data_IF_455530744708
#
_entry.id   IF_455530744708
#
_cell.length_a   1.000
_cell.length_b   1.000
_cell.length_c   1.000
_cell.angle_alpha   90.00
_cell.angle_beta   90.00
_cell.angle_gamma   90.00
#
_symmetry.space_group_name_H-M   'P 1'
#
loop_
_entity.id
_entity.type
_entity.pdbx_description
1 polymer ?
#
# COMPACT_ATOMS: atom_id res chain seq x y z
N UNK A 1 10.17 8.16 -2.82
CA UNK A 1 8.79 8.63 -1.83
C UNK A 1 10.11 8.13 -0.58
N UNK A 2 9.47 8.42 0.48
CA UNK A 2 9.36 8.04 2.54
C UNK A 2 8.26 7.39 2.59
N UNK A 3 8.61 5.82 2.93
CA UNK A 3 7.31 5.73 4.03
C UNK A 3 7.93 5.39 5.41
N UNK A 4 6.94 5.56 6.07
CA UNK A 4 7.55 5.47 7.79
C UNK A 4 6.03 4.30 8.25
N UNK A 5 6.53 3.44 8.68
CA UNK A 5 5.83 2.41 9.26
C UNK A 5 5.91 2.01 10.33
N UNK A 6 5.23 2.10 11.08
CA UNK A 6 4.90 1.68 12.98
C UNK A 6 4.00 0.70 12.95
N UNK A 7 4.02 -0.29 14.11
CA UNK A 7 3.04 -0.92 14.46
C UNK A 7 2.37 -0.47 16.13
N UNK A 8 1.08 -0.27 16.21
CA UNK A 8 0.53 -0.01 16.70
C UNK A 8 -0.01 -0.99 18.09
N UNK A 9 0.80 -0.89 19.06
CA UNK A 9 0.65 -2.14 19.85
C UNK A 9 -0.91 -2.11 20.37
N UNK A 10 -1.78 -0.51 20.87
CA UNK A 10 -3.01 -0.83 21.21
C UNK A 10 -3.87 -1.56 20.30
N UNK A 11 -3.86 -1.32 19.65
CA UNK A 11 -4.76 -1.11 18.06
C UNK A 11 -4.23 -2.64 17.74
N UNK A 12 -3.02 -3.60 17.74
CA UNK A 12 -2.48 -4.49 17.11
C UNK A 12 -2.03 -4.73 15.80
N UNK A 13 -2.34 -3.32 14.64
CA UNK A 13 -2.30 -3.11 14.08
C UNK A 13 -0.95 -2.23 13.26
N UNK A 14 -0.49 -2.43 11.67
CA UNK A 14 0.64 -1.63 10.94
C UNK A 14 -0.32 -0.04 10.52
N UNK A 15 0.56 0.48 11.12
CA UNK A 15 0.25 2.00 10.39
C UNK A 15 1.43 2.44 9.60
N UNK A 16 0.90 2.41 7.64
CA UNK A 16 1.66 3.26 7.34
C UNK A 16 2.04 4.31 6.54
N UNK A 17 2.71 5.46 6.75
CA UNK A 17 2.41 6.65 6.02
C UNK A 17 3.55 6.71 4.85
N UNK A 18 3.03 6.87 4.24
CA UNK A 18 3.78 7.26 2.40
C UNK A 18 3.76 8.65 2.17
N UNK A 19 4.57 9.12 1.66
CA UNK A 19 4.82 10.30 1.22
C UNK A 19 5.71 10.25 -0.11
N UNK A 20 5.66 10.16 -1.27
CA UNK A 20 5.76 10.28 -2.53
C UNK A 20 5.60 11.33 -3.53
N UNK A 21 5.84 11.12 -4.40
CA UNK A 21 6.39 12.16 -5.25
C UNK A 21 5.42 11.79 -6.90
N UNK A 22 4.60 10.93 -6.54
CA UNK A 22 3.82 10.87 -8.37
C UNK A 22 1.93 10.80 -7.55
N UNK A 23 2.08 11.23 -6.05
CA UNK A 23 0.82 11.43 -5.85
C UNK A 23 0.69 12.47 -4.49
N UNK A 24 -0.24 13.49 -5.13
CA UNK A 24 0.19 14.25 -3.94
C UNK A 24 -0.51 14.23 -2.41
N UNK A 25 -0.24 13.19 -1.37
CA UNK A 25 -1.45 13.27 -0.22
C UNK A 25 -0.26 11.94 0.16
N UNK A 26 -0.26 12.54 1.53
CA UNK A 26 -0.06 11.22 2.54
C UNK A 26 -0.78 9.99 2.42
N UNK A 27 -0.48 8.90 2.51
CA UNK A 27 -1.18 7.73 2.13
C UNK A 27 -1.12 6.85 3.32
N UNK A 28 -2.57 6.88 4.21
CA UNK A 28 -2.42 6.04 5.47
C UNK A 28 -3.39 4.90 5.28
N UNK A 29 -2.47 3.84 5.59
CA UNK A 29 -3.61 3.15 5.40
C UNK A 29 -3.40 1.79 6.67
N UNK A 30 -4.61 0.76 6.67
CA UNK A 30 -4.19 -0.07 8.05
C UNK A 30 -4.13 -1.63 7.09
N UNK A 31 -3.49 -2.57 7.91
CA UNK A 31 -3.17 -3.47 7.05
C UNK A 31 -2.99 -4.60 8.18
N UNK A 32 -3.24 -5.73 7.17
CA UNK A 32 -3.15 -7.15 8.27
C UNK A 32 -2.29 -8.05 7.54
N UNK A 33 -1.30 -8.93 8.49
CA UNK A 33 -0.16 -9.56 7.69
C UNK A 33 -0.88 -10.96 7.49
N UNK A 34 -0.89 -11.90 6.28
CA UNK A 34 -0.78 -13.48 6.06
C UNK A 34 0.49 -14.07 6.28
N UNK A 35 0.75 -14.58 7.58
CA UNK A 35 1.82 -15.60 7.25
C UNK A 35 1.91 -16.61 6.23
N UNK A 36 0.85 -17.42 5.84
CA UNK A 36 0.54 -18.35 4.89
C UNK A 36 1.19 -18.51 3.57
N UNK A 37 0.35 -16.52 3.38
CA UNK A 37 0.55 -16.40 1.90
C UNK A 37 1.93 -15.81 1.73
N UNK A 38 2.83 -15.13 2.66
CA UNK A 38 3.60 -13.74 3.10
C UNK A 38 3.21 -12.48 2.49
N UNK A 39 2.16 -12.06 2.70
CA UNK A 39 1.49 -10.75 2.20
C UNK A 39 0.94 -9.96 3.38
N UNK A 40 1.49 -8.85 3.69
CA UNK A 40 0.68 -7.61 3.80
C UNK A 40 -0.50 -6.93 2.55
N UNK A 41 -1.44 -6.81 3.35
CA UNK A 41 -2.63 -5.95 2.38
C UNK A 41 -3.17 -5.10 3.32
N UNK A 42 -2.81 -3.78 2.35
CA UNK A 42 -3.41 -2.50 3.55
C UNK A 42 -4.27 -2.06 2.90
N UNK A 43 -5.59 -1.39 3.42
CA UNK A 43 -6.58 -0.76 3.02
C UNK A 43 -6.45 0.88 3.70
N UNK A 44 -6.70 1.71 2.24
CA UNK A 44 -6.93 3.01 2.62
C UNK A 44 -7.48 4.05 1.69
N UNK A 45 -7.33 5.78 2.06
CA UNK A 45 -8.21 6.47 0.96
C UNK A 45 -6.56 7.78 0.64
N UNK A 46 -6.68 7.86 -0.63
CA UNK A 46 -5.65 8.89 -1.09
C UNK A 46 -6.22 9.68 -2.33
N UNK A 47 -6.03 10.93 -2.31
CA UNK A 47 -6.35 11.71 -3.00
C UNK A 47 -5.96 12.08 -4.52
N UNK A 48 -6.64 11.34 -5.26
CA UNK A 48 -6.86 11.05 -6.45
C UNK A 48 -7.20 12.71 -7.27
N UNK A 49 -6.46 13.66 -8.59
CA UNK A 49 -6.40 14.50 -9.24
C UNK A 49 -7.65 15.25 -10.14
N UNK A 50 -7.69 13.71 -10.46
CA UNK A 50 -8.98 13.36 -11.52
C UNK A 50 -10.40 13.14 -10.15
N UNK A 51 -10.56 12.70 -9.66
CA UNK A 51 -11.88 12.07 -8.68
C UNK A 51 -12.06 12.73 -7.14
N UNK A 52 -11.14 13.20 -6.71
CA UNK A 52 -10.90 14.04 -5.29
C UNK A 52 -10.36 12.73 -4.62
N UNK A 53 -11.28 12.36 -3.13
CA UNK A 53 -10.78 11.08 -2.68
C UNK A 53 -11.37 9.71 -3.28
N UNK A 54 -10.38 9.08 -3.17
CA UNK A 54 -10.17 7.46 -4.10
C UNK A 54 -9.39 6.63 -2.50
N UNK A 55 -10.68 4.77 -2.56
CA UNK A 55 -9.95 4.22 -2.21
C UNK A 55 -9.33 3.29 -2.48
N UNK A 56 -8.06 3.21 -2.35
CA UNK A 56 -7.14 1.80 -2.67
C UNK A 56 -6.99 0.79 -1.50
N UNK A 57 -6.74 -0.65 -1.94
CA UNK A 57 -6.28 -1.40 -1.22
C UNK A 57 -4.39 -2.11 -2.04
N UNK A 58 -3.62 -1.80 -1.04
CA UNK A 58 -2.23 -2.32 -1.23
C UNK A 58 -1.49 -3.55 -0.85
N UNK A 59 -1.34 -4.42 -1.54
CA UNK A 59 -0.51 -5.34 -1.42
C UNK A 59 0.83 -6.07 -1.18
N UNK A 60 1.33 -5.78 -0.85
CA UNK A 60 2.66 -6.13 -0.49
C UNK A 60 2.98 -7.52 -0.51
N UNK A 61 3.88 -8.31 -1.53
CA UNK A 61 4.20 -10.00 -1.37
C UNK A 61 5.55 -9.67 -0.65
N UNK A 62 5.68 -10.73 -0.25
CA UNK A 62 7.31 -11.49 0.10
C UNK A 62 7.93 -11.64 -0.81
N UNK A 63 8.40 -11.83 -1.30
CA UNK A 63 9.33 -13.05 -2.33
C UNK A 63 10.65 -14.03 -1.59
N UNK A 64 10.99 -13.10 -1.66
CA UNK A 64 12.74 -13.56 -0.75
C UNK A 64 12.96 -12.21 0.29
N UNK A 65 13.90 -12.40 0.97
CA UNK A 65 14.80 -11.60 1.92
C UNK A 65 14.95 -10.26 1.40
N UNK A 66 15.57 -10.23 0.00
CA UNK A 66 16.15 -9.23 -0.84
C UNK A 66 14.83 -8.27 -1.56
N UNK A 67 13.49 -9.16 -2.21
CA UNK A 67 12.88 -8.74 -2.83
C UNK A 67 11.51 -8.97 -2.66
N UNK A 68 10.90 -7.80 -2.60
CA UNK A 68 9.18 -7.59 -2.29
C UNK A 68 8.48 -6.86 -3.67
N UNK A 69 7.47 -7.12 -3.77
CA UNK A 69 6.42 -6.65 -4.88
C UNK A 69 5.38 -6.08 -3.96
N UNK A 70 5.38 -4.92 -4.63
CA UNK A 70 3.82 -3.80 -3.72
C UNK A 70 3.32 -3.76 -5.30
N UNK A 71 1.58 -4.23 -4.88
CA UNK A 71 0.41 -3.96 -5.81
C UNK A 71 -0.47 -3.03 -5.28
N UNK A 72 -0.99 -1.74 -5.78
CA UNK A 72 -2.39 -1.08 -5.62
C UNK A 72 -3.00 -1.49 -6.56
N UNK A 73 -3.88 -1.34 -5.77
CA UNK A 73 -5.69 -1.74 -6.71
C UNK A 73 -6.54 -0.77 -6.48
N UNK A 74 -7.17 -0.14 -7.36
CA UNK A 74 -8.30 1.25 -7.02
C UNK A 74 -9.47 0.88 -7.58
N UNK A 75 -10.61 0.99 -7.18
CA UNK A 75 -11.67 1.15 -8.36
C UNK A 75 -11.74 2.14 -9.72
N UNK A 76 -12.29 1.63 -10.28
CA UNK A 76 -12.94 2.83 -11.34
C UNK A 76 -13.63 3.77 -11.31
N UNK A 77 -14.56 4.52 -11.59
CA UNK A 77 -15.66 5.05 -12.06
C UNK A 77 -16.64 4.25 -11.83
N UNK A 78 -16.68 2.82 -12.67
CA UNK A 78 -17.72 2.34 -12.81
C UNK A 78 -17.47 0.88 -11.01
N UNK A 79 -16.72 0.97 -10.81
CA UNK A 79 -16.87 0.49 -9.25
C UNK A 79 -15.51 -0.73 -9.24
N UNK A 80 -14.90 -0.85 -10.62
CA UNK A 80 -14.29 -1.92 -10.99
C UNK A 80 -13.03 -2.06 -10.12
N UNK A 81 -12.28 -2.89 -9.43
CA UNK A 81 -11.41 -2.69 -9.31
C UNK A 81 -10.01 -2.94 -10.54
N UNK A 82 -9.11 -2.06 -10.75
CA UNK A 82 -7.94 -2.54 -11.43
C UNK A 82 -6.51 -2.33 -10.51
N UNK A 83 -5.49 -2.86 -10.93
CA UNK A 83 -4.32 -2.75 -10.47
C UNK A 83 -4.13 -1.32 -11.25
N UNK A 84 -3.63 -0.18 -10.24
CA UNK A 84 -3.21 0.79 -10.64
C UNK A 84 -1.59 0.78 -10.48
N UNK A 85 -1.24 0.26 -9.83
CA UNK A 85 0.22 0.52 -9.90
C UNK A 85 1.35 -0.90 -9.16
N UNK A 86 2.33 -1.35 -9.91
CA UNK A 86 2.96 -2.77 -9.43
C UNK A 86 4.26 -1.91 -9.13
N UNK A 87 5.04 -2.41 -8.42
CA UNK A 87 6.39 -1.64 -7.85
C UNK A 87 7.24 -3.39 -7.71
N UNK A 88 7.87 -3.62 -8.38
CA UNK A 88 9.27 -4.61 -7.42
C UNK A 88 10.07 -3.33 -7.29
N UNK A 89 10.42 -4.46 -5.33
CA UNK A 89 11.15 -3.48 -5.03
C UNK A 89 12.29 -5.03 -5.17
N UNK A 90 14.00 -4.25 -4.96
CA UNK A 90 15.16 -4.96 -4.40
C UNK A 90 15.91 -4.29 -3.11
N UNK A 91 16.61 -4.90 -2.59
CA UNK A 91 16.92 -4.51 -1.60
C UNK A 91 18.44 -3.88 -1.88
N UNK A 92 19.28 -2.81 -2.17
CA UNK A 92 20.28 -2.94 -2.09
C UNK A 92 21.42 -2.86 -1.19
N UNK A 93 22.34 -3.27 -1.08
CA UNK A 93 23.34 -3.00 -0.06
C UNK A 93 24.32 -2.31 -0.19
#
# INVERSE_FOLDING_TARGET
GMGLTGFDNGKQTYQTLSMDNMGTGMMAGEGTYDPGKKQLTDQGRFTDPMVGQRGYRGVVTLIDDDHYRYEMYAADQNGKEFRMMEILYTRIN
#
